data_IF_226692002224
#
_entry.id   IF_226692002224
#
_cell.length_a   1.000
_cell.length_b   1.000
_cell.length_c   1.000
_cell.angle_alpha   90.00
_cell.angle_beta   90.00
_cell.angle_gamma   90.00
#
_symmetry.space_group_name_H-M   'P 1'
#
loop_
_entity.id
_entity.type
_entity.pdbx_description
1 polymer ?
#
# COMPACT_ATOMS: atom_id res chain seq x y z
N UNK A 1 -2.26 14.11 -11.82
CA UNK A 1 -3.87 13.70 -11.35
C UNK A 1 -3.74 12.00 -11.04
N UNK A 2 -3.27 11.24 -11.84
CA UNK A 2 -3.65 9.92 -11.50
C UNK A 2 -3.00 9.70 -10.16
N UNK A 3 -1.58 9.61 -10.10
CA UNK A 3 -0.69 9.15 -8.83
C UNK A 3 -1.62 10.22 -7.55
N UNK A 4 -1.51 11.41 -7.48
CA UNK A 4 -2.18 12.15 -6.39
C UNK A 4 -3.90 10.89 -6.08
N UNK A 5 -4.57 10.47 -6.91
CA UNK A 5 -6.06 9.75 -6.35
C UNK A 5 -5.57 8.26 -5.98
N UNK A 6 -4.11 7.84 -6.32
CA UNK A 6 -3.71 6.67 -5.52
C UNK A 6 -3.54 7.01 -4.21
N UNK A 7 -2.97 8.47 -4.05
CA UNK A 7 -2.38 8.50 -2.45
C UNK A 7 -3.80 8.99 -1.65
N UNK A 8 -4.89 10.10 -2.13
CA UNK A 8 -5.40 10.65 -1.79
C UNK A 8 -6.69 9.26 -1.19
N UNK A 9 -6.89 8.02 -2.21
CA UNK A 9 -7.64 6.68 -1.81
C UNK A 9 -7.05 5.81 -0.56
N UNK A 10 -5.58 5.18 -0.47
CA UNK A 10 -5.00 4.92 0.52
C UNK A 10 -4.87 5.70 1.91
N UNK A 11 -4.93 6.96 1.51
CA UNK A 11 -5.17 8.06 2.68
C UNK A 11 -6.58 7.78 3.38
N UNK A 12 -7.63 8.06 2.62
CA UNK A 12 -9.06 7.79 3.00
C UNK A 12 -9.27 6.46 3.50
N UNK A 13 -8.60 5.45 2.40
CA UNK A 13 -8.67 3.69 3.30
C UNK A 13 -8.72 3.72 4.97
N UNK A 14 -7.52 4.30 5.25
CA UNK A 14 -7.02 4.72 6.51
C UNK A 14 -7.98 5.28 7.52
N UNK A 15 -8.43 6.46 6.90
CA UNK A 15 -9.32 7.90 7.85
C UNK A 15 -10.03 6.52 8.09
N UNK A 16 -10.75 5.85 6.99
CA UNK A 16 -11.87 4.94 7.55
C UNK A 16 -11.71 4.03 8.32
N UNK A 17 -10.26 3.33 8.23
CA UNK A 17 -10.38 2.07 9.18
C UNK A 17 -10.19 2.62 11.13
N UNK A 18 -11.14 1.22 11.43
CA UNK A 18 -11.81 1.64 12.78
C UNK A 18 -10.11 1.62 13.98
N UNK A 19 -10.34 2.51 14.80
CA UNK A 19 -9.16 2.36 15.36
C UNK A 19 -8.48 1.62 15.98
N UNK A 20 -9.69 0.72 16.31
CA UNK A 20 -8.70 -0.55 16.88
C UNK A 20 -7.61 -1.76 15.85
N UNK A 21 -8.11 -1.21 14.54
CA UNK A 21 -7.17 -1.73 13.74
C UNK A 21 -5.94 -0.76 12.76
N UNK A 22 -6.13 0.45 13.09
CA UNK A 22 -5.18 1.51 13.14
C UNK A 22 -3.58 1.30 13.42
N UNK A 23 -3.73 0.91 14.98
CA UNK A 23 -2.39 0.62 15.38
C UNK A 23 -1.62 -0.59 15.03
N UNK A 24 -2.54 -1.96 14.07
CA UNK A 24 -1.63 -2.85 13.90
C UNK A 24 -1.63 -2.31 12.22
N UNK A 25 -1.75 -1.50 11.48
CA UNK A 25 -1.57 -0.56 10.13
C UNK A 25 -0.21 -0.01 10.66
N UNK A 26 -0.48 0.51 11.51
CA UNK A 26 0.92 1.63 11.95
C UNK A 26 2.10 1.09 12.47
N UNK A 27 1.90 -0.95 13.04
CA UNK A 27 3.04 -1.56 13.00
C UNK A 27 3.86 -2.23 11.88
N UNK A 28 2.66 -2.81 11.18
CA UNK A 28 2.80 -3.57 9.92
C UNK A 28 3.24 -3.02 8.87
N UNK A 29 2.98 -1.37 8.19
CA UNK A 29 2.90 -0.87 7.26
C UNK A 29 1.85 -0.94 6.19
N UNK A 30 2.50 -0.73 5.23
CA UNK A 30 2.12 -1.09 3.86
C UNK A 30 2.52 -1.39 2.83
N UNK A 31 1.93 -2.45 2.00
CA UNK A 31 2.67 -3.25 1.02
C UNK A 31 2.00 -3.00 -0.28
N UNK A 32 2.74 -2.25 -0.78
CA UNK A 32 2.65 -2.36 -2.28
C UNK A 32 2.74 -3.71 -3.28
N UNK A 33 1.50 -3.53 -4.19
CA UNK A 33 1.79 -4.62 -5.38
C UNK A 33 1.07 -4.31 -6.40
N UNK A 34 1.34 -5.31 -7.56
CA UNK A 34 0.55 -4.88 -8.71
C UNK A 34 2.30 -4.35 -9.49
N UNK A 35 2.09 -3.83 -10.87
CA UNK A 35 2.53 -3.42 -11.49
C UNK A 35 2.97 -1.85 -11.45
N UNK A 36 1.74 -1.07 -10.75
CA UNK A 36 1.67 0.56 -10.80
C UNK A 36 2.54 0.69 -9.18
N UNK A 37 3.24 -0.29 -8.40
CA UNK A 37 4.26 -0.52 -7.27
C UNK A 37 5.52 -0.06 -7.91
N UNK A 38 5.36 0.10 -9.03
CA UNK A 38 7.09 -0.03 -9.87
C UNK A 38 7.03 1.38 -10.29
N UNK A 39 6.02 2.24 -10.41
CA UNK A 39 6.71 3.45 -10.00
C UNK A 39 7.37 4.41 -9.27
N UNK A 40 8.30 4.48 -10.31
CA UNK A 40 9.38 5.40 -9.59
C UNK A 40 8.75 6.41 -8.36
N UNK A 41 9.12 5.91 -7.02
CA UNK A 41 8.94 6.72 -6.03
C UNK A 41 7.37 6.77 -5.24
N UNK A 42 6.73 5.73 -5.91
CA UNK A 42 5.40 5.91 -5.32
C UNK A 42 5.57 5.35 -4.28
N UNK A 43 5.84 4.08 -3.41
CA UNK A 43 6.46 4.09 -2.31
C UNK A 43 6.63 5.34 -1.00
N UNK A 44 7.97 5.53 -1.66
CA UNK A 44 8.01 6.77 -0.79
C UNK A 44 6.96 8.16 -0.17
N UNK A 45 6.39 8.48 -1.91
CA UNK A 45 5.44 9.50 -2.04
C UNK A 45 4.12 8.84 -0.66
N UNK A 46 4.04 7.35 -0.82
CA UNK A 46 2.70 7.37 -0.06
C UNK A 46 3.50 7.19 1.71
N UNK A 47 4.67 6.52 2.02
CA UNK A 47 4.82 6.79 3.21
C UNK A 47 4.78 8.17 3.78
N UNK A 48 5.60 8.61 3.04
CA UNK A 48 5.76 10.46 3.14
C UNK A 48 3.92 11.14 3.53
N UNK A 49 3.10 10.64 2.82
CA UNK A 49 1.66 11.35 2.81
C UNK A 49 0.56 10.61 4.03
N UNK A 50 1.34 9.33 4.02
CA UNK A 50 0.77 8.28 5.30
C UNK A 50 0.80 8.39 6.74
N UNK A 51 2.62 8.65 6.87
CA UNK A 51 3.59 8.68 7.76
C UNK A 51 3.25 7.28 8.44
N UNK A 52 3.47 6.22 7.25
CA UNK A 52 3.38 4.95 7.89
C UNK A 52 4.72 4.40 6.92
N UNK A 53 5.40 3.07 7.32
CA UNK A 53 6.05 2.77 6.48
C UNK A 53 5.40 1.85 5.10
N UNK A 54 6.37 2.29 4.02
CA UNK A 54 5.58 1.34 2.74
C UNK A 54 6.82 0.57 1.89
N UNK A 55 6.53 -0.51 1.82
CA UNK A 55 7.04 -1.25 1.45
C UNK A 55 6.96 -1.48 0.06
N UNK A 56 7.22 -2.48 -0.94
CA UNK A 56 7.17 -2.57 -2.44
C UNK A 56 7.39 -4.55 -2.14
N UNK A 57 6.30 -5.20 -2.53
CA UNK A 57 6.38 -6.78 -2.48
C UNK A 57 7.80 -7.38 -3.35
N UNK A 58 8.18 -8.62 -2.88
CA UNK A 58 9.27 -8.66 -3.84
C UNK A 58 8.84 -9.49 -5.15
N UNK A 59 7.72 -9.88 -5.20
CA UNK A 59 7.41 -9.89 -6.95
C UNK A 59 6.02 -9.60 -7.12
N UNK A 60 6.07 -8.25 -7.20
CA UNK A 60 4.72 -7.29 -7.26
C UNK A 60 3.87 -7.43 -8.31
N UNK A 61 4.58 -7.89 -9.55
CA UNK A 61 3.71 -8.26 -10.68
C UNK A 61 3.21 -9.50 -10.82
N UNK A 62 3.50 -10.44 -10.42
CA UNK A 62 2.66 -11.87 -10.06
C UNK A 62 1.92 -11.69 -8.49
N UNK A 63 1.79 -11.43 -7.50
CA UNK A 63 1.61 -11.20 -5.70
C UNK A 63 0.63 -12.17 -5.92
N UNK A 64 -0.41 -11.34 -7.18
CA UNK A 64 -1.87 -11.88 -7.15
C UNK A 64 -2.18 -13.70 -7.40
N UNK A 65 -1.03 -13.79 -8.97
CA UNK A 65 -2.03 -15.23 -9.31
C UNK A 65 -1.33 -16.28 -8.02
N UNK A 66 0.14 -15.59 -7.49
CA UNK A 66 0.61 -16.63 -6.50
C UNK A 66 -0.11 -16.94 -5.30
N UNK A 67 -1.03 -15.50 -4.96
CA UNK A 67 -1.91 -15.60 -3.49
C UNK A 67 -2.96 -16.98 -4.02
N UNK A 68 -3.51 -16.19 -5.43
CA UNK A 68 -4.44 -17.78 -5.89
C UNK A 68 -4.01 -18.73 -6.15
N UNK A 69 -2.73 -19.16 -6.15
CA UNK A 69 -2.55 -20.59 -6.06
C UNK A 69 -2.36 -21.34 -4.85
N UNK A 70 -1.68 -20.42 -3.73
CA UNK A 70 -1.53 -21.33 -2.76
C UNK A 70 -2.84 -21.15 -1.59
N UNK A 71 -4.24 -21.68 -2.19
CA UNK A 71 -5.14 -22.23 -1.68
C UNK A 71 -5.18 -23.63 -1.96
#
# INVERSE_FOLDING_TARGET
RSVKTIVDAIKDTIEETPPELVSDIMQKGVVLAGGGALLSGLDQLVAQSVQIQTIIAEDPLTCVVRGCGLV
#
